data_IF_143375087377
#
_entry.id   IF_143375087377
#
_cell.length_a   1.000
_cell.length_b   1.000
_cell.length_c   1.000
_cell.angle_alpha   90.00
_cell.angle_beta   90.00
_cell.angle_gamma   90.00
#
_symmetry.space_group_name_H-M   'P 1'
#
loop_
_entity.id
_entity.type
_entity.pdbx_description
1 polymer ?
#
# COMPACT_ATOMS: atom_id res chain seq x y z
N UNK A 1 8.29 22.24 -2.14
CA UNK A 1 7.19 22.43 -1.55
C UNK A 1 6.23 21.63 -2.54
N UNK A 2 5.21 20.67 -2.00
CA UNK A 2 4.06 20.22 -2.57
C UNK A 2 3.01 21.14 -2.47
N UNK A 3 2.40 21.68 -3.54
CA UNK A 3 1.46 22.70 -4.15
C UNK A 3 0.06 21.81 -3.49
N UNK A 4 -0.30 20.84 -2.77
CA UNK A 4 -1.77 20.57 -2.37
C UNK A 4 -1.04 20.29 -1.11
N UNK A 5 -0.09 21.11 -0.02
CA UNK A 5 0.01 20.82 1.09
C UNK A 5 -0.21 19.95 1.97
N UNK A 6 -0.04 18.58 1.15
CA UNK A 6 0.33 17.16 1.41
C UNK A 6 1.63 16.52 1.58
N UNK A 7 2.35 15.75 2.65
CA UNK A 7 3.30 14.60 2.80
C UNK A 7 2.73 13.74 2.67
N UNK A 8 4.22 12.56 1.79
CA UNK A 8 5.50 13.03 1.74
C UNK A 8 5.78 14.30 0.44
N UNK A 9 6.92 14.62 0.95
CA UNK A 9 7.70 15.07 -0.42
C UNK A 9 8.98 14.84 -0.24
N UNK A 10 9.10 14.42 -2.06
CA UNK A 10 10.77 14.10 -2.12
C UNK A 10 11.62 15.53 -2.52
N UNK A 11 12.87 15.82 -2.18
CA UNK A 11 13.43 16.93 -2.62
C UNK A 11 14.55 16.26 -2.93
N UNK A 12 14.88 16.11 -4.43
CA UNK A 12 16.39 15.75 -5.19
C UNK A 12 16.70 17.03 -5.52
N UNK A 13 18.53 16.86 -5.81
CA UNK A 13 19.10 18.13 -6.09
C UNK A 13 18.14 18.60 -7.92
N UNK A 14 17.28 17.76 -8.98
CA UNK A 14 16.76 18.47 -9.88
C UNK A 14 14.87 19.06 -9.25
N UNK A 15 15.10 18.89 -8.12
CA UNK A 15 13.61 19.58 -7.84
C UNK A 15 12.66 19.03 -6.69
N UNK A 16 11.81 19.19 -6.68
CA UNK A 16 10.48 18.51 -5.65
C UNK A 16 9.70 17.28 -6.38
N UNK A 17 9.65 16.09 -6.02
CA UNK A 17 8.67 15.07 -6.18
C UNK A 17 7.78 15.04 -5.29
N UNK A 18 6.42 15.35 -5.53
CA UNK A 18 5.39 14.60 -4.58
C UNK A 18 4.21 13.69 -5.09
N UNK A 19 3.21 13.40 -4.27
CA UNK A 19 2.48 12.13 -4.12
C UNK A 19 3.51 11.05 -3.76
N UNK A 20 2.91 10.07 -2.95
CA UNK A 20 3.94 8.78 -2.24
C UNK A 20 3.99 7.87 -3.82
N UNK A 21 2.72 7.80 -4.57
CA UNK A 21 3.07 6.75 -5.71
C UNK A 21 4.09 7.45 -6.68
N UNK A 22 4.00 8.69 -6.87
CA UNK A 22 5.03 9.02 -8.35
C UNK A 22 6.42 8.79 -7.45
N UNK A 23 6.35 9.65 -6.26
CA UNK A 23 7.97 9.56 -5.36
C UNK A 23 8.04 8.40 -5.51
N UNK A 24 7.80 7.02 -5.33
CA UNK A 24 8.51 5.51 -5.59
C UNK A 24 8.46 5.02 -7.06
N UNK A 25 7.67 5.68 -8.21
CA UNK A 25 8.03 5.61 -9.42
C UNK A 25 9.35 6.18 -9.67
N UNK A 26 9.82 7.31 -9.38
CA UNK A 26 10.75 8.08 -9.20
C UNK A 26 11.93 7.63 -8.76
N UNK A 27 11.83 6.67 -7.77
CA UNK A 27 12.90 6.33 -7.07
C UNK A 27 13.31 5.08 -7.43
N UNK A 28 12.71 4.36 -8.19
CA UNK A 28 12.82 2.63 -9.12
C UNK A 28 13.50 3.21 -10.41
N UNK A 29 12.98 4.41 -10.78
CA UNK A 29 13.72 4.65 -12.43
C UNK A 29 15.43 5.29 -11.55
N UNK A 30 14.88 6.26 -10.99
CA UNK A 30 16.28 6.78 -10.36
C UNK A 30 17.74 5.89 -9.57
N UNK A 31 17.33 4.54 -9.30
CA UNK A 31 18.11 3.73 -8.15
C UNK A 31 17.94 2.04 -8.70
N UNK A 32 17.96 1.81 -10.14
CA UNK A 32 17.19 0.52 -11.02
C UNK A 32 18.28 -1.14 -10.30
N UNK A 33 19.20 -0.53 -9.15
CA UNK A 33 20.26 -1.40 -8.96
C UNK A 33 19.64 -2.76 -8.19
N UNK A 34 17.99 -2.54 -7.62
CA UNK A 34 17.67 -3.70 -6.65
C UNK A 34 15.69 -2.89 -7.70
N UNK A 35 15.25 -3.37 -8.45
CA UNK A 35 13.97 -3.16 -8.85
C UNK A 35 13.13 -4.13 -8.24
N UNK A 36 12.20 -3.09 -7.84
CA UNK A 36 10.53 -3.57 -6.79
C UNK A 36 9.61 -3.41 -8.00
N UNK A 37 10.00 -3.41 -9.37
CA UNK A 37 8.58 -3.71 -10.30
C UNK A 37 9.00 -4.51 -11.60
N UNK A 38 7.77 -5.21 -12.17
CA UNK A 38 8.41 -6.15 -13.25
C UNK A 38 9.08 -4.81 -14.17
N UNK A 39 9.76 -5.74 -15.57
CA UNK A 39 10.30 -5.43 -16.90
C UNK A 39 9.16 -5.20 -17.38
N UNK A 40 8.36 -6.57 -17.32
CA UNK A 40 7.23 -6.80 -18.28
C UNK A 40 5.74 -5.90 -18.38
N UNK A 41 5.59 -5.34 -19.24
CA UNK A 41 4.75 -3.78 -19.21
C UNK A 41 3.27 -4.32 -18.98
N UNK A 42 2.89 -5.74 -18.97
CA UNK A 42 1.82 -6.31 -18.73
C UNK A 42 1.55 -6.57 -17.14
N UNK A 43 2.50 -7.07 -16.88
CA UNK A 43 3.01 -7.56 -15.06
C UNK A 43 3.08 -5.87 -14.53
N UNK A 44 4.05 -5.08 -15.05
CA UNK A 44 3.82 -3.87 -14.38
C UNK A 44 2.79 -3.05 -14.54
N UNK A 45 2.03 -3.45 -15.13
CA UNK A 45 0.46 -2.40 -14.94
C UNK A 45 -0.42 -3.54 -14.05
N UNK A 46 -0.21 -4.97 -13.77
CA UNK A 46 -1.03 -5.57 -13.09
C UNK A 46 -0.14 -4.80 -11.23
N UNK A 47 0.98 -4.75 -11.33
CA UNK A 47 1.22 -4.11 -10.07
C UNK A 47 0.80 -2.55 -9.69
N UNK A 48 0.48 -1.46 -10.56
CA UNK A 48 0.18 -0.49 -10.52
C UNK A 48 -1.13 -0.65 -10.50
N UNK A 49 -2.29 -1.36 -10.87
CA UNK A 49 -3.28 -1.70 -10.69
C UNK A 49 -3.71 -1.49 -8.38
N UNK A 50 -2.74 -2.59 -8.41
CA UNK A 50 -2.84 -2.70 -6.75
C UNK A 50 -2.66 -1.70 -6.39
N UNK A 51 -1.53 -0.61 -6.81
CA UNK A 51 -1.18 0.33 -5.82
C UNK A 51 -2.16 1.12 -5.46
N UNK A 52 -2.84 1.67 -7.16
CA UNK A 52 -3.88 2.47 -7.06
C UNK A 52 -5.16 1.86 -6.29
N UNK A 53 -5.20 0.49 -6.09
CA UNK A 53 -6.83 -0.14 -5.34
C UNK A 53 -5.85 0.33 -4.02
N UNK A 54 -5.00 -0.07 -3.47
CA UNK A 54 -4.67 0.66 -2.42
C UNK A 54 -4.80 2.01 -1.81
N UNK A 55 -4.14 3.10 -2.70
CA UNK A 55 -4.54 4.47 -2.58
C UNK A 55 -5.72 5.35 -2.65
N UNK A 56 -6.94 3.94 -3.37
CA UNK A 56 -8.11 4.76 -3.98
C UNK A 56 -9.25 4.10 -3.24
N UNK A 57 -8.49 2.93 -2.10
CA UNK A 57 -9.64 2.12 -1.25
C UNK A 57 -9.48 2.29 0.23
N UNK A 58 -8.37 0.86 0.46
CA UNK A 58 -8.17 1.07 1.67
C UNK A 58 -7.82 2.21 2.52
N UNK A 59 -6.44 3.53 1.98
CA UNK A 59 -5.84 4.68 2.90
C UNK A 59 -7.26 4.86 2.11
N UNK A 60 -8.18 5.68 1.35
CA UNK A 60 -9.59 6.22 1.43
C UNK A 60 -10.33 6.23 2.54
N UNK A 61 -10.70 4.52 2.71
CA UNK A 61 -11.61 3.90 3.57
C UNK A 61 -11.20 4.29 5.32
N UNK A 62 -9.95 3.90 5.29
CA UNK A 62 -8.85 3.64 6.84
C UNK A 62 -9.04 5.57 6.84
N UNK A 63 -8.63 6.88 5.66
CA UNK A 63 -8.71 8.09 6.22
C UNK A 63 -10.09 8.41 6.32
N UNK A 64 -11.20 8.35 5.90
CA UNK A 64 -12.11 8.68 6.50
C UNK A 64 -12.65 7.83 7.62
N UNK A 65 -12.64 6.84 8.13
CA UNK A 65 -12.63 6.14 9.65
C UNK A 65 -12.06 7.61 10.49
N UNK A 66 -10.50 7.61 10.20
CA UNK A 66 -9.23 8.42 10.75
C UNK A 66 -10.01 9.54 11.33
N UNK A 67 -10.73 10.25 10.43
CA UNK A 67 -11.46 11.53 10.68
C UNK A 67 -12.64 11.68 11.14
N UNK A 68 -13.25 10.91 11.35
CA UNK A 68 -15.02 10.70 11.51
C UNK A 68 -15.57 10.96 10.52
N UNK A 69 -15.39 10.93 9.12
CA UNK A 69 -16.25 10.90 8.19
C UNK A 69 -16.66 9.68 7.49
N UNK A 70 -17.96 9.12 7.42
CA UNK A 70 -18.79 8.93 6.91
C UNK A 70 -18.50 7.24 7.65
N UNK A 71 -18.38 7.22 8.62
CA UNK A 71 -17.35 5.83 9.48
C UNK A 71 -18.08 4.56 9.27
N UNK A 72 -19.62 4.42 9.27
CA UNK A 72 -20.18 3.36 8.71
C UNK A 72 -20.18 2.71 7.64
N UNK A 73 -20.15 3.47 6.69
CA UNK A 73 -20.09 2.73 5.13
C UNK A 73 -18.59 2.90 4.94
N UNK A 74 -17.57 3.45 5.46
CA UNK A 74 -16.18 3.36 5.21
C UNK A 74 -15.69 1.67 5.86
N UNK A 75 -16.53 1.40 6.94
CA UNK A 75 -16.15 0.48 7.92
C UNK A 75 -16.75 -1.23 6.98
N UNK A 76 -17.43 -0.79 6.01
CA UNK A 76 -18.43 -1.39 5.10
C UNK A 76 -17.78 -1.94 4.34
N UNK A 77 -17.33 -0.53 3.27
CA UNK A 77 -16.51 -0.86 2.35
C UNK A 77 -14.91 -1.69 2.75
N UNK A 78 -14.26 -1.41 3.95
CA UNK A 78 -13.00 -1.42 3.77
C UNK A 78 -13.00 -2.60 4.09
N UNK A 79 -14.09 -3.51 4.82
CA UNK A 79 -14.83 -4.81 5.35
C UNK A 79 -14.17 -5.55 3.16
N UNK A 80 -15.40 -5.31 2.53
CA UNK A 80 -15.24 -5.69 1.58
C UNK A 80 -13.96 -5.81 0.49
N UNK A 81 -13.14 -4.61 0.82
CA UNK A 81 -11.94 -4.86 0.22
C UNK A 81 -10.91 -5.67 0.69
N UNK A 82 -10.77 -5.83 2.10
CA UNK A 82 -9.85 -6.40 2.39
C UNK A 82 -10.49 -7.57 2.36
N UNK A 83 -11.90 -7.99 1.95
CA UNK A 83 -12.84 -9.77 1.62
C UNK A 83 -12.28 -10.22 0.41
N UNK A 84 -12.21 -8.67 -0.77
CA UNK A 84 -11.39 -8.75 -1.65
C UNK A 84 -10.05 -8.98 -2.04
N UNK A 85 -9.21 -8.52 -0.91
CA UNK A 85 -7.69 -8.35 -1.57
C UNK A 85 -7.62 -9.96 -0.72
N UNK A 86 -8.10 -10.48 0.41
CA UNK A 86 -7.88 -11.79 0.85
C UNK A 86 -8.31 -13.24 -0.38
N UNK A 87 -9.05 -13.19 -0.82
CA UNK A 87 -9.31 -13.85 -2.58
C UNK A 87 -8.52 -13.85 -3.31
N UNK A 88 -7.58 -12.48 -3.74
CA UNK A 88 -6.90 -12.67 -4.64
C UNK A 88 -5.14 -13.06 -4.42
N UNK A 89 -4.92 -13.14 -2.62
CA UNK A 89 -3.71 -13.60 -2.26
C UNK A 89 -3.79 -15.02 -1.70
N UNK A 90 -5.35 -16.05 -2.07
CA UNK A 90 -5.03 -17.05 -1.95
C UNK A 90 -4.07 -18.20 -2.26
N UNK A 91 -3.54 -18.07 -3.69
CA UNK A 91 -2.61 -18.78 -4.16
C UNK A 91 -0.92 -17.75 -4.25
N UNK A 92 -0.90 -16.71 -3.09
CA UNK A 92 0.25 -15.76 -3.59
C UNK A 92 0.61 -15.55 -1.93
N UNK A 93 2.09 -15.53 -2.38
CA UNK A 93 3.23 -15.08 -1.38
C UNK A 93 3.17 -13.00 -1.01
N UNK A 94 2.92 -12.57 -2.49
CA UNK A 94 2.94 -11.12 -2.71
C UNK A 94 1.74 -10.95 -4.07
N UNK A 95 1.72 -9.59 -4.01
CA UNK A 95 0.32 -9.32 -4.32
C UNK A 95 0.18 -9.19 -5.86
N UNK A 96 1.23 -9.61 -6.66
CA UNK A 96 1.97 -9.53 -8.18
C UNK A 96 3.09 -11.11 -7.96
N UNK A 97 2.94 -12.05 -7.35
CA UNK A 97 4.04 -13.11 -7.51
C UNK A 97 5.18 -13.15 -6.83
N UNK A 98 5.80 -11.88 -6.97
CA UNK A 98 6.98 -11.34 -6.34
C UNK A 98 7.28 -10.44 -5.36
N UNK A 99 8.01 -9.90 -4.28
CA UNK A 99 7.56 -8.71 -3.88
C UNK A 99 8.07 -7.53 -4.13
N UNK A 100 7.55 -6.25 -4.64
CA UNK A 100 7.41 -4.98 -5.23
C UNK A 100 6.93 -4.01 -4.76
N UNK A 101 6.94 -2.78 -5.36
CA UNK A 101 5.95 -1.84 -4.94
C UNK A 101 4.62 -2.06 -4.27
N UNK A 102 3.94 -2.85 -5.42
CA UNK A 102 2.67 -3.14 -4.62
C UNK A 102 2.04 -3.75 -3.57
N UNK A 103 3.32 -4.32 -3.23
CA UNK A 103 3.54 -4.89 -1.73
C UNK A 103 3.57 -3.83 -0.57
N UNK A 104 4.72 -3.01 -0.75
CA UNK A 104 4.86 -1.77 -0.15
C UNK A 104 3.92 -0.75 0.14
N UNK A 105 3.20 -0.51 -1.07
CA UNK A 105 2.24 0.29 -0.81
C UNK A 105 1.46 0.27 0.67
N UNK A 106 0.68 -1.00 0.73
CA UNK A 106 0.10 -1.76 1.83
C UNK A 106 0.72 -1.48 3.41
N UNK A 107 1.80 -1.58 3.21
CA UNK A 107 2.69 -1.27 5.08
C UNK A 107 2.26 -0.46 5.78
N UNK A 108 2.19 1.09 5.09
CA UNK A 108 1.27 2.15 5.88
C UNK A 108 0.03 1.74 6.51
N UNK A 109 -0.55 1.35 5.39
CA UNK A 109 -1.64 0.53 5.69
C UNK A 109 -2.34 -0.34 7.51
N UNK A 110 -1.34 -1.42 7.21
CA UNK A 110 -0.98 -2.45 8.09
C UNK A 110 -0.68 -1.88 9.62
N UNK A 111 0.31 -1.08 9.61
CA UNK A 111 0.69 -0.13 10.43
C UNK A 111 0.29 0.53 11.41
N UNK A 112 -1.11 0.84 10.93
CA UNK A 112 -1.91 1.90 10.94
C UNK A 112 -3.79 1.69 11.48
N UNK A 113 -3.58 -0.17 11.38
CA UNK A 113 -4.66 -0.55 11.44
C UNK A 113 -6.24 0.05 12.72
N UNK A 114 -4.78 0.03 14.18
CA UNK A 114 -5.46 1.20 14.98
C UNK A 114 -6.48 1.92 14.75
N UNK A 115 -5.60 2.93 14.21
CA UNK A 115 -6.14 4.42 13.56
C UNK A 115 -7.60 4.37 12.80
N UNK A 116 -7.46 2.90 12.09
CA UNK A 116 -8.50 2.54 11.06
C UNK A 116 -10.14 1.91 11.95
N UNK A 117 -9.94 1.77 13.20
CA UNK A 117 -10.55 0.79 13.96
C UNK A 117 -10.68 -0.47 13.65
N UNK A 118 -10.07 -1.22 12.57
CA UNK A 118 -9.28 -2.42 11.53
C UNK A 118 -9.02 -3.25 12.20
N UNK A 119 -9.79 -4.72 12.31
CA UNK A 119 -8.74 -5.76 12.66
C UNK A 119 -8.41 -6.36 11.63
N UNK A 120 -7.47 -7.43 11.25
CA UNK A 120 -7.27 -8.33 10.51
C UNK A 120 -7.79 -9.80 11.17
N UNK A 121 -8.98 -10.39 11.14
CA UNK A 121 -9.19 -11.54 11.58
C UNK A 121 -8.52 -12.95 11.28
N UNK A 122 -8.97 -13.76 12.07
CA UNK A 122 -8.66 -15.33 11.23
C UNK A 122 -9.93 -15.76 10.24
N UNK A 123 -11.13 -14.98 9.86
CA UNK A 123 -11.29 -15.06 8.62
C UNK A 123 -10.86 -13.93 7.32
N UNK A 124 -9.91 -13.55 7.61
CA UNK A 124 -9.01 -13.05 6.33
C UNK A 124 -7.83 -13.83 6.78
N UNK A 125 -7.57 -14.97 6.25
CA UNK A 125 -6.23 -15.64 6.88
C UNK A 125 -5.11 -15.40 5.26
N UNK A 126 -5.25 -15.13 4.07
CA UNK A 126 -4.27 -15.03 3.08
C UNK A 126 -3.62 -13.65 3.43
N UNK A 127 -4.65 -12.73 4.02
CA UNK A 127 -3.94 -11.14 4.08
C UNK A 127 -3.36 -10.83 5.60
N UNK A 128 -3.90 -11.84 6.54
CA UNK A 128 -3.28 -12.19 7.88
C UNK A 128 -1.98 -12.13 7.16
N UNK A 129 -1.57 -13.93 6.74
CA UNK A 129 -0.30 -13.98 6.35
C UNK A 129 0.90 -13.00 6.03
N UNK A 130 -0.26 -12.19 4.90
CA UNK A 130 0.63 -11.20 4.04
C UNK A 130 1.37 -9.96 4.77
N UNK A 131 0.12 -9.70 5.81
CA UNK A 131 0.53 -8.57 6.75
C UNK A 131 1.67 -8.91 7.38
N UNK A 132 1.95 -9.94 8.17
CA UNK A 132 2.54 -10.77 9.08
C UNK A 132 4.32 -10.53 8.56
N UNK A 133 3.97 -11.29 7.03
CA UNK A 133 5.19 -11.45 6.50
C UNK A 133 5.53 -9.86 5.87
N UNK A 134 5.00 -9.03 5.63
CA UNK A 134 5.46 -7.61 5.25
C UNK A 134 5.90 -6.59 6.04
N UNK A 135 5.11 -7.01 7.19
CA UNK A 135 5.71 -6.10 8.63
C UNK A 135 6.74 -6.88 9.49
N UNK A 136 7.10 -7.87 9.35
CA UNK A 136 8.39 -8.50 10.14
C UNK A 136 9.71 -8.33 9.15
N UNK A 137 9.74 -7.80 7.92
CA UNK A 137 10.93 -7.09 7.48
C UNK A 137 11.31 -6.49 7.82
N UNK A 138 12.48 -6.49 8.50
CA UNK A 138 13.99 -5.54 8.92
C UNK A 138 13.56 -4.04 8.79
N UNK A 139 13.52 -3.81 6.89
CA UNK A 139 13.62 -2.73 6.70
C UNK A 139 12.66 -1.92 7.14
N UNK A 140 10.69 -2.59 7.66
CA UNK A 140 9.43 -2.50 8.19
C UNK A 140 9.68 -1.51 9.22
N UNK A 141 11.01 -2.75 9.92
CA UNK A 141 10.61 -2.69 11.74
C UNK A 141 11.84 -1.47 11.96
N UNK A 142 12.08 -1.35 11.42
CA UNK A 142 13.53 -0.02 11.36
C UNK A 142 13.29 1.44 11.27
N UNK A 143 11.48 1.47 10.61
CA UNK A 143 11.17 2.36 10.50
C UNK A 143 10.22 3.07 11.53
N UNK A 144 10.44 3.99 12.13
CA UNK A 144 10.03 4.73 13.77
C UNK A 144 8.51 4.97 13.25
#
# INVERSE_FOLDING_TARGET
>A
MNPYGKVPVLVDGEGVVYESAIINEYLEEKYPAVPLMPKDPFKRSRARIWIDYCNTRLQRAGGNIAHDYQVEKSKEELKQYLETLNREMSDREYIIGDYSLADITYIPFFCRLERYQAKIGNDLPHVRAWMDRLLSRPTVRATP
#
